data_IF_899822021958
#
_entry.id   IF_899822021958
#
_cell.length_a   1.000
_cell.length_b   1.000
_cell.length_c   1.000
_cell.angle_alpha   90.00
_cell.angle_beta   90.00
_cell.angle_gamma   90.00
#
_symmetry.space_group_name_H-M   'P 1'
#
loop_
_entity.id
_entity.type
_entity.pdbx_description
1 polymer ?
#
# COMPACT_ATOMS: atom_id res chain seq x y z
N UNK A 1 -16.17 -9.97 -2.27
CA UNK A 1 -15.64 -9.31 -3.00
C UNK A 1 -13.84 -9.25 -3.34
N UNK A 2 -13.64 -9.37 -4.31
CA UNK A 2 -11.88 -9.49 -4.77
C UNK A 2 -11.47 -7.85 -5.64
N UNK A 3 -10.23 -7.94 -5.55
CA UNK A 3 -9.82 -7.43 -6.27
C UNK A 3 -8.69 -8.11 -7.36
N UNK A 4 -9.26 -7.66 -9.23
CA UNK A 4 -8.21 -8.63 -9.55
C UNK A 4 -6.73 -8.07 -9.51
N UNK A 5 -6.06 -9.44 -10.11
CA UNK A 5 -4.50 -8.78 -10.69
C UNK A 5 -4.41 -7.37 -11.92
N UNK A 6 -4.04 -6.32 -11.53
CA UNK A 6 -4.29 -4.94 -12.28
C UNK A 6 -3.21 -4.09 -12.13
N UNK A 7 -3.32 -2.91 -12.53
CA UNK A 7 -2.52 -1.86 -12.36
C UNK A 7 -3.14 -0.68 -11.23
N UNK A 8 -3.51 -0.22 -10.50
CA UNK A 8 -4.36 0.23 -9.58
C UNK A 8 -3.62 1.88 -8.73
N UNK A 9 -4.13 2.66 -9.01
CA UNK A 9 -4.17 3.99 -7.61
C UNK A 9 -5.21 3.54 -6.61
N UNK A 10 -3.65 3.57 -5.02
CA UNK A 10 -4.59 3.52 -3.87
C UNK A 10 -5.07 4.60 -3.60
N UNK A 11 -6.43 4.78 -3.03
CA UNK A 11 -6.84 5.75 -2.34
C UNK A 11 -6.92 6.08 -0.98
N UNK A 12 -6.99 6.36 0.09
CA UNK A 12 -7.48 6.30 1.77
C UNK A 12 -9.07 7.25 1.03
N UNK A 13 -10.26 6.29 1.80
CA UNK A 13 -11.15 6.81 2.10
C UNK A 13 -12.04 8.24 2.48
N UNK A 14 -10.72 8.15 3.56
CA UNK A 14 -10.96 9.55 4.23
C UNK A 14 -10.26 10.53 3.65
N UNK A 15 -9.38 10.52 2.49
CA UNK A 15 -8.76 11.93 2.15
C UNK A 15 -8.67 11.51 0.50
N UNK A 16 -10.40 11.54 -0.23
CA UNK A 16 -10.70 11.10 -1.61
C UNK A 16 -9.91 11.84 -2.28
N UNK A 17 -9.46 13.34 -2.08
CA UNK A 17 -8.57 14.30 -3.11
C UNK A 17 -6.75 13.35 -2.84
N UNK A 18 -6.49 12.54 -2.47
CA UNK A 18 -4.92 11.90 -2.46
C UNK A 18 -5.29 11.19 -2.75
N UNK A 19 -3.51 10.24 -3.17
CA UNK A 19 -3.34 8.54 -3.33
C UNK A 19 -1.94 8.58 -2.35
N UNK A 20 -1.73 6.82 -2.40
CA UNK A 20 -0.84 6.35 -2.44
C UNK A 20 0.34 6.86 -3.05
N UNK A 21 1.46 6.95 -2.74
CA UNK A 21 2.55 7.86 -2.97
C UNK A 21 4.02 6.58 -2.39
N UNK A 22 4.78 6.42 -3.06
CA UNK A 22 6.19 5.51 -2.59
C UNK A 22 6.93 6.81 -2.68
N UNK A 23 7.72 7.27 -1.66
CA UNK A 23 8.91 8.42 -1.59
C UNK A 23 8.43 9.70 -0.25
N UNK A 24 9.82 10.44 -0.86
CA UNK A 24 10.50 10.67 -1.52
C UNK A 24 11.57 9.21 -1.87
N UNK A 25 12.12 9.18 -2.88
CA UNK A 25 13.38 8.33 -2.91
C UNK A 25 14.26 9.33 -2.78
N UNK A 26 15.62 8.78 -2.27
CA UNK A 26 16.70 9.78 -2.09
C UNK A 26 17.67 9.41 -3.49
N UNK A 27 18.29 10.27 -4.16
CA UNK A 27 19.33 9.99 -4.95
C UNK A 27 20.77 9.20 -4.84
N UNK A 28 20.44 8.46 -3.45
CA UNK A 28 21.52 7.53 -3.62
C UNK A 28 22.03 6.00 -4.07
N UNK A 29 22.87 5.59 -4.27
CA UNK A 29 22.71 4.23 -4.52
C UNK A 29 23.58 3.06 -3.73
N UNK A 30 22.68 1.66 -3.34
CA UNK A 30 21.55 1.75 -3.41
C UNK A 30 20.37 2.52 -3.04
N UNK A 31 19.34 2.86 -3.20
CA UNK A 31 18.03 3.88 -2.46
C UNK A 31 17.83 3.03 -1.36
N UNK A 32 17.09 3.82 -0.14
CA UNK A 32 17.13 3.70 0.83
C UNK A 32 15.49 3.39 1.32
N UNK A 33 14.89 2.41 1.41
CA UNK A 33 13.22 1.78 1.82
C UNK A 33 12.62 3.38 2.17
N UNK A 34 11.82 3.56 0.64
CA UNK A 34 10.91 4.68 1.15
C UNK A 34 9.36 4.60 2.02
N UNK A 35 8.88 5.33 2.18
CA UNK A 35 8.31 5.70 2.93
C UNK A 35 6.91 5.32 2.14
N UNK A 36 5.86 4.31 2.21
CA UNK A 36 4.56 5.15 1.53
C UNK A 36 4.13 5.77 2.06
N UNK A 37 2.83 6.99 0.99
CA UNK A 37 2.84 8.05 1.85
C UNK A 37 1.69 8.24 1.44
N UNK A 38 0.06 9.24 2.04
CA UNK A 38 -0.67 9.75 0.83
C UNK A 38 -0.51 11.37 1.10
N UNK A 39 -0.56 11.70 -0.55
CA UNK A 39 -0.85 12.80 -1.04
C UNK A 39 -1.06 13.77 -1.60
N UNK A 40 -2.07 14.57 -1.95
CA UNK A 40 -3.08 15.22 -2.58
C UNK A 40 -1.26 15.63 -3.85
N UNK A 41 -2.88 15.24 -5.26
CA UNK A 41 -2.21 16.06 -6.52
C UNK A 41 -0.48 14.94 -7.15
N UNK A 42 -0.29 13.99 -6.69
CA UNK A 42 0.59 12.83 -6.82
C UNK A 42 0.06 11.23 -6.37
N UNK A 43 0.51 10.50 -7.07
CA UNK A 43 0.44 8.83 -7.33
C UNK A 43 1.46 7.98 -7.95
N UNK A 44 1.44 7.17 -7.11
CA UNK A 44 1.99 5.79 -7.53
C UNK A 44 1.06 4.98 -8.29
N UNK A 45 1.41 4.09 -9.36
CA UNK A 45 0.86 3.21 -10.21
C UNK A 45 1.51 1.53 -9.58
N UNK A 46 0.17 1.32 -8.85
CA UNK A 46 0.62 -0.10 -8.06
C UNK A 46 0.16 -1.46 -8.75
N UNK A 47 1.18 -2.16 -9.34
CA UNK A 47 0.94 -3.64 -9.75
C UNK A 47 0.42 -4.09 -8.48
N UNK A 48 -0.89 -5.07 -8.81
CA UNK A 48 -1.70 -5.97 -7.51
C UNK A 48 -0.90 -7.00 -8.18
N UNK A 49 -0.35 -7.94 -8.17
CA UNK A 49 -1.12 -9.40 -8.09
C UNK A 49 -1.47 -10.16 -7.09
N UNK A 50 -2.26 -11.40 -7.72
CA UNK A 50 -2.76 -12.24 -6.66
C UNK A 50 -2.16 -13.32 -6.51
N UNK A 51 -1.70 -13.48 -5.33
CA UNK A 51 -0.99 -14.50 -4.52
C UNK A 51 -1.50 -15.53 -3.73
N UNK A 52 -2.06 -16.51 -3.68
CA UNK A 52 -2.94 -17.89 -3.52
C UNK A 52 -4.16 -17.40 -3.95
N UNK A 53 -5.27 -17.52 -2.62
CA UNK A 53 -6.11 -17.53 -3.08
C UNK A 53 -6.99 -15.87 -3.15
N UNK A 54 -8.06 -15.92 -2.86
CA UNK A 54 -8.70 -14.33 -3.95
C UNK A 54 -8.91 -13.24 -3.27
N UNK A 55 -8.20 -13.23 -1.85
CA UNK A 55 -7.96 -12.22 -1.35
C UNK A 55 -6.13 -11.45 -0.78
N UNK A 56 -5.55 -12.30 -1.22
CA UNK A 56 -4.31 -12.25 -1.33
C UNK A 56 -3.45 -11.68 -2.33
N UNK A 57 -2.46 -10.68 -1.62
CA UNK A 57 -2.07 -10.29 -3.03
C UNK A 57 -0.66 -9.79 -2.83
N UNK A 58 0.00 -9.40 -3.73
CA UNK A 58 1.68 -9.03 -3.71
C UNK A 58 1.29 -7.36 -4.32
N UNK A 59 1.64 -5.84 -3.75
CA UNK A 59 2.01 -4.51 -4.26
C UNK A 59 3.07 -4.51 -4.46
N UNK A 60 3.59 -3.86 -5.95
CA UNK A 60 4.91 -3.60 -6.50
C UNK A 60 4.60 -2.18 -7.36
N UNK A 61 4.96 -1.37 -7.41
CA UNK A 61 5.55 -0.81 -8.45
C UNK A 61 6.97 -0.90 -9.38
N UNK A 62 6.79 -0.82 -10.45
CA UNK A 62 8.29 -1.00 -11.29
C UNK A 62 9.07 -2.13 -10.57
N UNK A 63 10.46 -1.79 -10.07
CA UNK A 63 10.99 -2.57 -9.14
C UNK A 63 11.24 -2.35 -7.91
N UNK A 64 10.20 -1.57 -7.89
CA UNK A 64 9.79 -1.77 -6.27
C UNK A 64 8.93 -2.37 -5.34
N UNK A 65 9.14 -2.81 -4.65
CA UNK A 65 8.53 -4.08 -3.69
C UNK A 65 7.72 -3.61 -2.28
N UNK A 66 6.74 -3.33 -2.22
CA UNK A 66 5.96 -2.78 -1.06
C UNK A 66 6.09 -4.12 0.06
N UNK A 67 6.39 -3.58 1.55
CA UNK A 67 6.64 -4.34 2.07
C UNK A 67 6.46 -3.83 3.89
N UNK A 68 5.89 -4.73 4.98
CA UNK A 68 6.04 -4.13 6.05
C UNK A 68 7.24 -3.92 6.60
N UNK A 69 7.51 -2.92 7.04
CA UNK A 69 9.12 -2.95 8.19
C UNK A 69 8.94 -2.67 9.61
N UNK A 70 10.31 -3.28 10.30
CA UNK A 70 9.74 -2.92 11.94
C UNK A 70 8.50 -3.12 12.52
N UNK A 71 7.51 -4.11 11.78
CA UNK A 71 5.93 -3.80 12.07
C UNK A 71 5.24 -3.13 12.98
N UNK A 72 6.21 -2.01 11.83
CA UNK A 72 5.51 -0.68 12.23
C UNK A 72 4.59 0.65 11.10
N UNK A 73 5.62 0.18 9.99
CA UNK A 73 5.90 0.76 8.92
C UNK A 73 5.56 0.42 7.63
N UNK A 74 4.97 0.94 6.55
CA UNK A 74 5.32 0.26 4.72
C UNK A 74 5.82 0.67 4.15
N UNK A 75 6.57 0.59 3.67
CA UNK A 75 7.91 0.67 2.95
C UNK A 75 7.78 0.31 1.51
N UNK A 76 8.50 0.78 0.47
CA UNK A 76 8.85 0.61 -1.11
C UNK A 76 10.20 0.34 -0.82
N UNK A 77 11.01 -1.02 -1.25
CA UNK A 77 12.20 -1.26 -1.33
C UNK A 77 12.28 -1.87 -2.58
N UNK A 78 13.55 -1.28 -3.91
CA UNK A 78 14.01 -1.78 -4.59
C UNK A 78 14.67 -2.99 -4.65
N UNK A 79 13.85 -4.10 -5.12
CA UNK A 79 13.36 -5.90 -5.65
C UNK A 79 15.00 -6.22 -5.54
N UNK A 80 16.15 -5.63 -6.11
CA UNK A 80 17.42 -6.33 -6.05
C UNK A 80 18.11 -5.87 -5.03
N UNK A 81 17.58 -5.26 -3.47
CA UNK A 81 17.99 -4.88 -2.29
C UNK A 81 17.55 -6.04 -0.95
N UNK A 82 17.28 -7.32 -1.55
CA UNK A 82 16.50 -8.10 -1.07
C UNK A 82 15.25 -7.79 -0.31
N UNK A 83 14.56 -7.13 -0.94
CA UNK A 83 12.63 -7.03 -0.66
C UNK A 83 12.44 -8.36 -0.24
N UNK A 84 11.65 -8.33 0.52
CA UNK A 84 10.81 -9.53 0.99
C UNK A 84 9.60 -9.69 -0.02
N UNK A 85 9.12 -10.71 -0.78
CA UNK A 85 7.99 -10.80 -1.46
C UNK A 85 6.92 -10.87 -0.24
N UNK A 86 6.83 -9.82 0.09
CA UNK A 86 5.18 -9.60 1.28
C UNK A 86 3.95 -9.65 0.95
N UNK A 87 3.06 -10.52 1.17
CA UNK A 87 1.71 -10.44 0.98
C UNK A 87 1.31 -9.66 2.05
N UNK A 88 -0.20 -9.34 1.42
CA UNK A 88 -1.41 -8.39 1.83
C UNK A 88 -2.48 -9.61 1.40
N UNK A 89 -2.97 -9.00 3.06
CA UNK A 89 -5.04 -9.67 2.70
C UNK A 89 -5.67 -8.64 2.84
N UNK A 90 -6.45 -8.54 1.39
CA UNK A 90 -7.98 -7.92 1.51
C UNK A 90 -8.62 -7.96 2.47
N UNK A 91 -9.34 -7.31 3.29
CA UNK A 91 -10.62 -7.57 3.45
C UNK A 91 -11.83 -6.05 3.27
N UNK A 92 -13.15 -6.91 2.60
CA UNK A 92 -13.94 -6.01 2.03
C UNK A 92 -14.61 -5.08 3.55
N UNK A 93 -14.15 -3.78 2.80
CA UNK A 93 -15.56 -2.90 4.20
C UNK A 93 -16.46 -2.02 3.80
N UNK A 94 -16.94 -2.65 2.65
CA UNK A 94 -18.13 -1.96 1.71
C UNK A 94 -18.44 -1.75 0.25
N UNK A 95 -18.95 -1.82 -0.37
CA UNK A 95 -19.08 -2.46 -2.00
C UNK A 95 -17.40 -0.98 -2.42
N UNK A 96 -16.80 -1.84 -2.65
CA UNK A 96 -15.32 -1.14 -3.36
C UNK A 96 -14.55 -0.74 -2.17
N UNK A 97 -14.64 -0.90 -1.29
CA UNK A 97 -13.73 -0.58 -0.08
C UNK A 97 -13.20 -1.84 1.07
N UNK A 98 -12.15 -1.45 0.75
CA UNK A 98 -11.16 -2.56 1.26
C UNK A 98 -10.31 -2.09 2.57
N UNK A 99 -9.61 -2.79 3.53
CA UNK A 99 -8.70 -2.88 4.39
C UNK A 99 -7.69 -3.84 4.11
N UNK A 100 -5.91 -2.82 3.85
CA UNK A 100 -5.28 -3.92 3.74
C UNK A 100 -4.64 -4.86 5.24
N UNK A 101 -4.29 -5.73 4.95
CA UNK A 101 -3.70 -6.02 5.98
C UNK A 101 -2.61 -7.36 6.16
N UNK A 102 -1.64 -6.78 7.09
CA UNK A 102 -0.76 -7.19 7.39
C UNK A 102 -0.66 -9.13 7.89
N UNK A 103 -0.38 -10.64 6.85
CA UNK A 103 -0.74 -11.43 7.40
C UNK A 103 -0.27 -11.72 8.52
N UNK A 104 1.58 -11.36 8.85
CA UNK A 104 2.12 -12.27 10.25
C UNK A 104 1.50 -11.15 11.37
N UNK A 105 1.16 -9.89 11.30
CA UNK A 105 0.98 -9.02 12.38
C UNK A 105 -0.55 -8.67 12.59
N UNK A 106 -1.37 -9.23 11.71
CA UNK A 106 -2.40 -9.12 12.01
C UNK A 106 -3.24 -7.99 12.09
N UNK A 107 -2.69 -6.93 11.75
CA UNK A 107 -2.34 -5.56 11.70
C UNK A 107 -2.80 -4.87 10.46
N UNK A 108 -3.36 -3.49 10.39
CA UNK A 108 -3.94 -2.92 8.96
C UNK A 108 -3.07 -1.48 8.58
N UNK A 109 -2.82 -1.64 7.67
CA UNK A 109 -2.32 -0.40 6.65
C UNK A 109 -3.37 1.35 7.13
N UNK A 110 -3.01 1.91 7.83
CA UNK A 110 -3.97 3.37 8.33
C UNK A 110 -3.01 4.10 7.91
N UNK A 111 -3.86 5.42 7.50
CA UNK A 111 -3.43 6.97 6.87
C UNK A 111 -3.09 7.46 7.67
N UNK A 112 -2.06 8.45 7.49
CA UNK A 112 -1.88 9.40 8.82
C UNK A 112 -2.58 10.27 8.45
N UNK A 113 -2.73 11.21 10.17
CA UNK A 113 -3.33 12.46 9.90
C UNK A 113 -3.05 13.89 9.36
N UNK A 114 -1.49 13.19 9.06
CA UNK A 114 -0.69 14.71 9.10
C UNK A 114 -0.18 14.04 7.40
N UNK A 115 -0.68 15.09 6.48
CA UNK A 115 -0.18 14.69 5.49
C UNK A 115 1.62 14.65 5.17
N UNK A 116 1.82 13.53 4.21
CA UNK A 116 3.55 13.35 3.96
C UNK A 116 3.82 12.42 5.19
N UNK A 117 3.55 12.22 6.05
CA UNK A 117 3.42 11.00 7.10
C UNK A 117 3.10 9.65 6.71
N UNK A 118 4.19 8.65 6.80
CA UNK A 118 4.27 7.75 6.47
C UNK A 118 2.75 6.39 6.82
N UNK A 119 2.40 5.77 5.95
CA UNK A 119 1.49 4.92 6.34
C UNK A 119 2.02 3.80 7.72
N UNK A 120 0.81 3.45 8.39
CA UNK A 120 1.66 2.39 9.52
C UNK A 120 0.96 1.24 9.31
N UNK A 121 0.98 0.52 10.60
CA UNK A 121 0.34 -0.50 11.08
C UNK A 121 -0.12 -0.66 12.03
N UNK A 122 -1.06 -0.39 11.65
CA UNK A 122 -2.09 -0.51 13.30
C UNK A 122 -2.89 -1.50 13.53
N UNK A 123 -3.58 -2.03 14.75
CA UNK A 123 -4.87 -2.67 14.78
C UNK A 123 -6.25 -2.18 14.38
N UNK A 124 -6.87 -2.63 14.12
CA UNK A 124 -8.69 -2.47 13.29
C UNK A 124 -9.02 -1.76 14.03
N UNK A 125 -9.43 -0.52 13.31
CA UNK A 125 -9.51 0.57 13.79
C UNK A 125 -10.64 1.39 13.09
N UNK A 126 -10.82 3.03 12.89
CA UNK A 126 -11.66 3.58 12.34
C UNK A 126 -11.63 3.65 10.71
N UNK A 127 -12.12 4.98 10.29
CA UNK A 127 -11.66 4.67 8.50
C UNK A 127 -11.00 5.01 7.43
N UNK A 128 -9.90 5.18 8.61
CA UNK A 128 -8.43 5.76 8.11
C UNK A 128 -7.66 4.49 7.39
N UNK A 129 -7.91 2.88 7.86
CA UNK A 129 -7.37 2.21 7.21
C UNK A 129 -8.74 1.33 6.03
N UNK A 130 -9.46 2.40 5.35
CA UNK A 130 -10.30 2.02 4.23
C UNK A 130 -9.55 2.56 3.13
N UNK A 131 -9.48 1.99 1.90
CA UNK A 131 -8.90 1.38 1.06
C UNK A 131 -9.53 1.66 -0.15
N UNK A 132 -9.68 2.21 -1.25
CA UNK A 132 -10.33 2.20 -2.55
C UNK A 132 -9.15 1.80 -3.46
N UNK A 133 -9.18 0.90 -4.13
CA UNK A 133 -8.41 0.62 -5.81
C UNK A 133 -9.10 1.40 -6.89
N UNK A 134 -8.53 2.03 -7.43
CA UNK A 134 -8.83 3.12 -8.68
C UNK A 134 -8.39 2.28 -9.92
N UNK A 135 -8.54 1.34 -10.73
CA UNK A 135 -7.69 1.08 -11.86
C UNK A 135 -7.39 2.17 -12.71
N UNK A 136 -6.04 2.09 -12.95
CA UNK A 136 -5.18 3.22 -13.82
C UNK A 136 -5.68 2.97 -15.15
N UNK A 137 -5.88 3.86 -15.68
CA UNK A 137 -6.32 4.16 -17.12
C UNK A 137 -5.43 3.77 -18.02
N UNK A 138 -5.14 2.93 -18.84
CA UNK A 138 -4.63 2.48 -19.48
C UNK A 138 -4.22 3.65 -21.32
#
# INVERSE_FOLDING_TARGET
>A
MTVPSGVYIIRPVAKPDQAVLIGPVPLIWPPPPAPLLTVPGRRTEFTLTQVGGDSTISANSNHTVVEAREAKTVVGIEGSQGAKKQTWTLEADGPGIFRIKDPESGKYWEDSEIDWDSISLQGKGPSRQQWIFEPASS
#
